data_IF_420773536219
#
_entry.id   IF_420773536219
#
_cell.length_a   1.000
_cell.length_b   1.000
_cell.length_c   1.000
_cell.angle_alpha   90.00
_cell.angle_beta   90.00
_cell.angle_gamma   90.00
#
_symmetry.space_group_name_H-M   'P 1'
#
loop_
_entity.id
_entity.type
_entity.pdbx_description
1 polymer ?
#
# COMPACT_ATOMS: atom_id res chain seq x y z
N UNK A 1 11.85 -14.37 -12.38
CA UNK A 1 11.39 -13.92 -13.19
C UNK A 1 11.54 -12.80 -14.24
N UNK A 2 12.42 -12.92 -15.14
CA UNK A 2 12.60 -12.02 -16.13
C UNK A 2 11.56 -11.41 -17.03
N UNK A 3 10.89 -10.79 -16.69
CA UNK A 3 10.35 -9.60 -17.73
C UNK A 3 10.43 -8.60 -17.75
N UNK A 4 10.50 -8.34 -19.32
CA UNK A 4 11.36 -6.96 -19.70
C UNK A 4 10.16 -5.70 -19.75
N UNK A 5 9.91 -5.18 -18.90
CA UNK A 5 9.13 -4.04 -19.05
C UNK A 5 9.68 -2.37 -18.37
N UNK A 6 10.37 -2.42 -19.72
CA UNK A 6 11.14 -0.63 -20.26
C UNK A 6 11.75 -0.90 -21.73
N UNK A 7 11.33 -0.82 -22.32
CA UNK A 7 11.83 -0.93 -24.10
C UNK A 7 11.97 0.57 -24.26
N UNK A 8 11.58 1.82 -23.60
CA UNK A 8 11.78 3.13 -24.03
C UNK A 8 12.61 4.41 -23.42
N UNK A 9 13.43 3.24 -22.75
CA UNK A 9 14.97 4.35 -22.73
C UNK A 9 15.79 3.25 -22.82
N UNK A 10 16.87 3.59 -23.55
CA UNK A 10 18.17 3.14 -23.55
C UNK A 10 18.87 3.04 -21.98
N UNK A 11 18.93 2.99 -21.25
CA UNK A 11 19.81 2.68 -19.84
C UNK A 11 20.62 1.69 -20.47
N UNK A 12 21.83 2.11 -20.49
CA UNK A 12 22.91 0.73 -20.04
C UNK A 12 22.93 0.34 -18.99
N UNK A 13 22.30 -0.18 -18.29
CA UNK A 13 22.43 -0.86 -17.19
C UNK A 13 24.32 -1.26 -17.03
N UNK A 14 24.94 -1.01 -16.01
CA UNK A 14 26.38 -1.71 -15.51
C UNK A 14 25.71 -3.25 -15.07
N UNK A 15 27.37 -3.78 -14.87
CA UNK A 15 27.24 -5.00 -14.38
C UNK A 15 26.24 -5.05 -12.82
N UNK A 16 26.02 -5.80 -12.65
CA UNK A 16 25.55 -6.26 -10.92
C UNK A 16 26.63 -7.24 -10.03
N UNK A 17 26.65 -6.13 -8.84
CA UNK A 17 28.06 -6.49 -8.47
C UNK A 17 27.11 -7.03 -7.18
N UNK A 18 27.72 -7.89 -6.90
CA UNK A 18 26.99 -9.10 -5.68
C UNK A 18 27.87 -8.55 -3.92
N UNK A 19 27.21 -7.96 -3.00
CA UNK A 19 27.51 -7.68 -1.99
C UNK A 19 26.97 -8.45 -1.14
N UNK A 20 28.10 -9.64 -0.70
CA UNK A 20 27.52 -10.57 0.26
C UNK A 20 27.72 -10.25 1.94
N UNK A 21 26.53 -9.67 1.89
CA UNK A 21 25.99 -8.95 3.69
C UNK A 21 25.35 -10.20 4.01
N UNK A 22 25.69 -11.24 4.86
CA UNK A 22 24.53 -11.86 5.47
C UNK A 22 23.88 -11.37 6.62
N UNK A 23 22.73 -10.31 6.62
CA UNK A 23 22.01 -9.86 7.46
C UNK A 23 21.10 -10.59 7.86
N UNK A 24 20.72 -11.17 8.72
CA UNK A 24 19.23 -12.03 9.39
C UNK A 24 18.08 -10.45 9.37
N UNK A 25 17.53 -10.01 8.60
CA UNK A 25 16.41 -9.10 8.93
C UNK A 25 15.13 -9.56 8.74
N UNK A 26 14.50 -9.52 9.91
CA UNK A 26 13.46 -10.38 10.86
C UNK A 26 12.24 -9.72 10.60
N UNK A 27 12.44 -7.90 10.72
CA UNK A 27 11.52 -6.91 10.89
C UNK A 27 10.57 -6.08 9.41
N UNK A 28 9.56 -6.02 8.82
CA UNK A 28 8.97 -5.67 8.04
C UNK A 28 9.72 -4.46 7.63
N UNK A 29 10.04 -3.23 7.85
CA UNK A 29 10.48 -2.01 7.77
C UNK A 29 12.06 -2.41 8.36
N UNK A 30 13.33 -1.82 7.24
CA UNK A 30 14.50 -1.65 7.42
C UNK A 30 15.03 -0.58 6.84
N UNK A 31 16.14 0.09 7.03
CA UNK A 31 17.02 0.98 6.50
C UNK A 31 18.66 0.35 6.19
N UNK A 32 18.96 0.36 5.28
CA UNK A 32 20.51 0.41 4.54
C UNK A 32 20.99 1.66 4.68
N UNK A 33 21.86 2.02 5.22
CA UNK A 33 22.86 3.27 5.29
C UNK A 33 24.08 2.83 4.98
N UNK A 34 24.87 3.54 3.97
CA UNK A 34 26.32 3.68 3.28
C UNK A 34 26.78 4.99 3.45
N UNK A 35 28.36 4.90 4.23
CA UNK A 35 28.76 6.46 4.42
C UNK A 35 30.37 6.04 4.81
N UNK A 36 31.11 7.11 5.11
CA UNK A 36 32.54 6.95 5.31
C UNK A 36 32.94 7.41 6.92
N UNK A 37 33.87 6.45 7.29
CA UNK A 37 34.51 7.09 8.72
C UNK A 37 35.89 8.44 7.71
N UNK A 38 35.53 9.55 8.39
CA UNK A 38 36.17 10.50 8.17
C UNK A 38 36.34 11.28 9.64
N UNK A 39 37.91 11.77 9.80
CA UNK A 39 38.59 11.99 11.22
C UNK A 39 39.80 11.30 10.87
N UNK A 40 40.25 11.97 11.79
CA UNK A 40 41.89 11.95 12.76
C UNK A 40 42.06 11.11 13.25
N UNK A 41 42.77 9.98 13.64
CA UNK A 41 42.83 8.80 14.80
C UNK A 41 42.68 9.37 15.95
N UNK A 42 43.33 10.74 16.26
CA UNK A 42 43.68 11.35 17.28
C UNK A 42 42.46 12.27 18.19
N UNK A 43 41.55 12.96 17.03
CA UNK A 43 40.39 13.35 17.65
C UNK A 43 38.64 12.93 16.79
N UNK A 44 37.96 11.75 17.43
CA UNK A 44 37.28 11.61 16.88
C UNK A 44 36.53 11.11 15.38
N UNK A 45 36.58 10.13 15.00
CA UNK A 45 36.22 9.46 14.13
C UNK A 45 34.74 9.99 14.08
N UNK A 46 34.59 10.63 12.53
CA UNK A 46 33.15 11.38 12.30
C UNK A 46 32.25 10.31 11.62
N UNK A 47 30.98 9.89 11.41
CA UNK A 47 30.62 8.83 10.42
C UNK A 47 30.05 10.05 9.52
N UNK A 48 30.74 10.06 8.25
CA UNK A 48 29.20 10.85 7.25
C UNK A 48 28.77 10.15 6.36
N UNK A 49 27.42 10.12 6.35
CA UNK A 49 26.45 9.33 5.48
C UNK A 49 26.32 9.42 4.05
N UNK A 50 26.72 8.98 3.19
CA UNK A 50 26.26 9.27 1.72
C UNK A 50 24.82 8.93 1.11
N UNK A 51 24.53 7.68 1.31
CA UNK A 51 23.43 7.17 1.11
C UNK A 51 22.65 6.38 1.99
N UNK A 52 20.95 6.15 2.13
CA UNK A 52 20.21 5.59 3.13
C UNK A 52 19.25 5.11 1.78
N UNK A 53 18.89 3.50 2.05
CA UNK A 53 17.52 3.19 1.23
C UNK A 53 16.66 2.78 2.21
N UNK A 54 15.61 3.01 2.62
CA UNK A 54 14.73 2.28 3.33
C UNK A 54 13.89 0.81 2.13
N UNK A 55 13.76 0.03 3.21
CA UNK A 55 13.60 -1.31 2.50
C UNK A 55 11.89 -1.73 3.36
N UNK A 56 10.91 -2.63 2.38
CA UNK A 56 9.69 -3.01 3.24
C UNK A 56 9.52 -4.25 2.51
N UNK A 57 9.28 -5.11 3.54
CA UNK A 57 8.96 -7.08 3.00
C UNK A 57 8.04 -7.38 4.19
N UNK A 58 7.20 -8.43 3.68
CA UNK A 58 5.86 -8.48 4.26
C UNK A 58 6.79 -9.94 5.12
N UNK A 59 6.65 -10.02 6.67
CA UNK A 59 7.13 -11.03 7.53
C UNK A 59 6.04 -12.04 7.76
N UNK A 60 5.58 -13.06 7.62
CA UNK A 60 4.95 -14.13 8.45
C UNK A 60 4.48 -13.73 9.87
N UNK A 61 3.41 -13.50 9.90
CA UNK A 61 2.81 -12.83 11.53
C UNK A 61 2.31 -14.20 11.76
N UNK A 62 2.24 -14.79 12.66
CA UNK A 62 2.14 -15.88 13.60
C UNK A 62 0.58 -15.90 14.20
N UNK A 63 0.22 -14.80 14.75
CA UNK A 63 -0.94 -13.92 14.68
C UNK A 63 -2.01 -14.45 13.97
N UNK A 64 -1.12 -14.06 12.48
CA UNK A 64 -2.31 -14.63 11.53
C UNK A 64 -2.21 -16.10 11.15
N UNK A 65 -1.32 -17.07 11.40
CA UNK A 65 -1.47 -18.40 11.31
C UNK A 65 -2.75 -19.12 12.29
N UNK A 66 -2.79 -18.55 13.43
CA UNK A 66 -3.01 -18.76 14.34
C UNK A 66 -4.91 -18.68 14.39
N UNK A 67 -5.18 -17.44 13.11
CA UNK A 67 -6.79 -17.40 12.81
C UNK A 67 -7.26 -18.59 12.36
N UNK A 68 -8.49 -18.86 12.87
CA UNK A 68 -9.25 -19.84 12.15
C UNK A 68 -10.12 -19.77 11.48
N UNK A 69 -9.69 -20.59 10.08
CA UNK A 69 -9.87 -20.76 9.16
C UNK A 69 -11.43 -21.21 8.94
N UNK A 70 -12.58 -20.19 8.30
CA UNK A 70 -13.98 -20.52 8.25
C UNK A 70 -14.50 -21.22 7.05
N UNK A 71 -14.00 -20.79 6.18
CA UNK A 71 -14.18 -21.11 4.65
C UNK A 71 -13.70 -22.31 4.16
N UNK A 72 -14.19 -23.17 3.55
CA UNK A 72 -13.19 -24.03 2.41
C UNK A 72 -12.88 -23.71 0.98
N UNK A 73 -13.36 -22.77 0.45
CA UNK A 73 -12.98 -21.92 -0.76
C UNK A 73 -12.45 -20.59 -0.35
N UNK A 74 -11.19 -20.20 -0.38
CA UNK A 74 -10.93 -18.68 -0.11
C UNK A 74 -9.63 -18.10 -1.32
N UNK A 75 -10.41 -17.51 -2.63
CA UNK A 75 -9.22 -16.94 -3.32
C UNK A 75 -8.57 -15.75 -2.39
N UNK A 76 -7.22 -15.60 -3.03
CA UNK A 76 -7.20 -14.06 -2.55
C UNK A 76 -7.49 -12.81 -2.83
N UNK A 77 -7.91 -11.85 -2.73
CA UNK A 77 -8.61 -10.84 -2.92
C UNK A 77 -7.49 -9.55 -3.10
N UNK A 78 -6.75 -8.73 -4.46
CA UNK A 78 -6.29 -7.85 -4.42
C UNK A 78 -6.84 -6.81 -4.84
N UNK A 79 -6.92 -5.06 -4.32
CA UNK A 79 -7.70 -4.56 -4.57
C UNK A 79 -6.82 -3.21 -4.93
N UNK A 80 -6.94 -2.68 -5.95
CA UNK A 80 -5.65 -1.56 -6.72
C UNK A 80 -6.76 -0.35 -7.27
N UNK A 81 -6.50 0.67 -5.66
CA UNK A 81 -7.02 1.53 -6.23
C UNK A 81 -5.96 2.78 -6.76
N UNK A 82 -6.68 3.46 -7.55
CA UNK A 82 -6.07 4.27 -8.41
C UNK A 82 -6.79 5.85 -8.15
N UNK A 83 -5.97 6.91 -7.53
CA UNK A 83 -6.08 8.32 -7.38
C UNK A 83 -5.84 9.21 -8.99
N UNK A 84 -6.08 10.09 -9.53
CA UNK A 84 -7.35 10.41 -9.35
C UNK A 84 -8.45 9.61 -10.85
N UNK A 85 -8.63 9.15 -11.23
CA UNK A 85 -9.21 8.14 -12.44
C UNK A 85 -10.39 8.30 -12.44
N UNK A 86 -11.54 8.35 -13.84
CA UNK A 86 -12.74 8.48 -14.42
C UNK A 86 -12.58 7.28 -15.14
N UNK A 87 -13.49 7.04 -15.34
CA UNK A 87 -13.95 5.56 -16.51
C UNK A 87 -13.21 6.01 -17.73
N UNK A 88 -13.74 7.15 -18.09
CA UNK A 88 -13.26 7.75 -19.60
C UNK A 88 -11.67 8.56 -19.66
N UNK A 89 -11.16 8.42 -18.42
CA UNK A 89 -9.53 9.09 -18.39
C UNK A 89 -9.18 7.65 -18.36
N UNK A 90 -9.27 6.21 -17.84
CA UNK A 90 -9.14 5.15 -18.18
C UNK A 90 -9.12 4.72 -19.37
N UNK A 91 -9.88 4.35 -20.30
CA UNK A 91 -9.81 4.31 -21.01
C UNK A 91 -8.98 5.07 -22.56
N UNK A 92 -9.06 6.51 -22.38
CA UNK A 92 -8.15 7.08 -23.38
C UNK A 92 -6.63 6.87 -22.49
N UNK A 93 -6.16 6.84 -21.09
CA UNK A 93 -4.63 6.40 -20.67
C UNK A 93 -4.11 5.52 -20.61
N UNK A 94 -4.79 4.68 -20.55
CA UNK A 94 -4.72 3.42 -19.91
C UNK A 94 -4.97 1.95 -20.93
N UNK A 95 -5.13 2.38 -22.24
CA UNK A 95 -5.50 1.39 -23.27
C UNK A 95 -4.68 -0.02 -23.20
N UNK A 96 -3.59 0.27 -22.80
CA UNK A 96 -2.73 -0.99 -23.13
C UNK A 96 -2.89 -2.00 -21.97
N UNK A 97 -3.21 -1.17 -20.91
CA UNK A 97 -3.79 -1.96 -19.57
C UNK A 97 -5.33 -2.88 -19.13
N UNK A 98 -6.32 -1.67 -20.11
CA UNK A 98 -7.51 -2.43 -19.91
C UNK A 98 -7.70 -3.47 -20.98
N UNK A 99 -7.05 -3.55 -22.03
CA UNK A 99 -6.58 -4.38 -23.15
C UNK A 99 -6.20 -5.96 -22.58
N UNK A 100 -5.00 -5.89 -21.96
CA UNK A 100 -4.45 -6.92 -21.33
C UNK A 100 -5.40 -7.52 -20.21
N UNK A 101 -5.88 -6.74 -18.97
CA UNK A 101 -6.92 -6.71 -18.15
C UNK A 101 -8.18 -7.73 -18.59
N UNK A 102 -8.70 -7.44 -20.21
CA UNK A 102 -9.73 -7.73 -20.86
C UNK A 102 -9.62 -9.20 -21.19
N UNK A 103 -8.14 -9.48 -21.68
CA UNK A 103 -7.95 -10.16 -22.68
C UNK A 103 -7.32 -11.32 -21.76
N UNK A 104 -6.77 -11.10 -21.02
CA UNK A 104 -6.03 -12.51 -19.85
C UNK A 104 -6.44 -12.69 -18.61
N UNK A 105 -7.52 -11.35 -17.97
CA UNK A 105 -8.04 -11.67 -16.99
C UNK A 105 -9.41 -11.36 -16.61
N UNK A 106 -10.01 -11.62 -17.86
CA UNK A 106 -11.48 -11.48 -17.29
C UNK A 106 -12.25 -9.93 -17.17
N UNK A 107 -11.69 -9.24 -17.31
CA UNK A 107 -12.09 -8.25 -16.83
C UNK A 107 -13.47 -7.98 -17.23
N UNK A 108 -14.85 -7.58 -15.73
CA UNK A 108 -15.95 -6.88 -15.75
C UNK A 108 -15.62 -5.97 -15.49
N UNK A 109 -16.88 -5.26 -16.47
CA UNK A 109 -16.77 -3.49 -16.25
C UNK A 109 -18.00 -3.36 -15.57
N UNK A 110 -17.92 -2.29 -14.36
CA UNK A 110 -19.18 -2.08 -13.84
C UNK A 110 -19.61 -0.73 -14.48
N UNK A 111 -20.44 -0.87 -15.45
CA UNK A 111 -21.05 0.73 -16.14
C UNK A 111 -22.19 0.96 -14.99
N UNK A 112 -21.54 2.35 -14.98
CA UNK A 112 -22.65 3.20 -13.98
C UNK A 112 -22.32 3.29 -12.69
N UNK A 113 -21.08 2.33 -12.41
CA UNK A 113 -20.43 2.41 -10.95
C UNK A 113 -20.45 3.87 -10.92
N UNK A 114 -20.90 4.75 -9.77
CA UNK A 114 -20.29 6.40 -9.66
C UNK A 114 -19.73 6.15 -8.34
N UNK A 115 -19.02 7.14 -8.41
CA UNK A 115 -18.19 8.09 -6.79
C UNK A 115 -19.54 8.35 -5.58
N UNK A 116 -19.41 8.09 -4.72
CA UNK A 116 -20.79 8.45 -3.76
C UNK A 116 -20.23 10.04 -3.01
N UNK A 117 -19.17 10.49 -3.39
CA UNK A 117 -18.91 11.61 -2.88
C UNK A 117 -17.88 12.75 -4.04
N UNK A 118 -17.73 14.10 -3.75
CA UNK A 118 -16.69 14.89 -4.35
C UNK A 118 -15.24 14.67 -4.28
N UNK A 119 -14.72 14.52 -3.31
CA UNK A 119 -13.38 14.05 -2.97
C UNK A 119 -13.02 12.77 -2.64
N UNK A 120 -11.92 12.00 -2.57
CA UNK A 120 -11.35 10.72 -2.17
C UNK A 120 -11.81 10.57 -0.94
N UNK A 121 -11.82 11.47 -0.18
CA UNK A 121 -12.08 10.56 1.29
C UNK A 121 -13.56 10.14 1.82
N UNK A 122 -14.42 10.72 1.30
CA UNK A 122 -16.10 10.24 1.46
C UNK A 122 -15.82 8.68 0.32
N UNK A 123 -15.62 8.76 -0.58
CA UNK A 123 -15.16 7.59 -1.67
C UNK A 123 -14.54 6.73 -0.59
N UNK A 124 -13.57 6.75 -0.31
CA UNK A 124 -12.30 5.79 0.75
C UNK A 124 -13.24 5.32 1.57
N UNK A 125 -14.16 6.05 2.23
CA UNK A 125 -14.39 5.58 3.57
C UNK A 125 -16.04 4.48 3.14
N UNK A 126 -16.84 4.66 2.22
CA UNK A 126 -18.09 4.93 1.98
C UNK A 126 -17.10 3.12 1.12
N UNK A 127 -16.02 3.35 0.60
CA UNK A 127 -15.86 1.76 -0.24
C UNK A 127 -15.08 0.73 0.67
N UNK A 128 -14.37 1.24 1.78
CA UNK A 128 -14.07 0.25 3.03
C UNK A 128 -14.76 -0.18 4.03
N UNK A 129 -15.82 0.62 3.84
CA UNK A 129 -16.75 0.16 5.48
C UNK A 129 -18.55 0.27 4.58
N UNK A 130 -18.27 0.24 3.84
CA UNK A 130 -19.97 0.31 3.22
C UNK A 130 -21.03 1.08 3.63
N UNK A 131 -20.64 2.42 4.35
CA UNK A 131 -21.10 3.40 4.99
C UNK A 131 -20.72 4.94 4.42
N UNK A 132 -22.24 5.42 4.04
CA UNK A 132 -21.53 6.91 3.68
C UNK A 132 -21.39 7.93 4.62
N UNK A 133 -20.64 8.47 4.59
CA UNK A 133 -20.02 9.68 5.89
C UNK A 133 -21.25 11.37 5.24
N UNK A 134 -21.13 11.23 4.10
CA UNK A 134 -22.23 12.42 3.77
C UNK A 134 -23.00 12.13 2.48
N UNK A 135 -24.23 12.40 2.22
CA UNK A 135 -25.06 11.44 1.08
C UNK A 135 -24.84 13.00 0.52
N UNK A 136 -24.93 12.71 -1.25
CA UNK A 136 -24.63 14.12 -1.68
C UNK A 136 -25.48 15.10 -1.56
N UNK A 137 -26.81 15.31 -0.95
CA UNK A 137 -27.55 16.31 -1.18
C UNK A 137 -28.46 16.26 0.41
N UNK A 138 -27.21 16.71 1.31
CA UNK A 138 -27.74 17.08 2.81
C UNK A 138 -28.14 16.44 3.62
N UNK A 139 -28.41 15.25 4.50
CA UNK A 139 -28.56 14.88 5.59
C UNK A 139 -27.66 14.59 5.88
N UNK A 140 -27.16 14.65 7.59
CA UNK A 140 -26.56 13.84 8.42
C UNK A 140 -26.48 12.40 8.62
N UNK A 141 -25.32 12.27 8.21
CA UNK A 141 -25.27 10.27 7.41
C UNK A 141 -25.85 9.84 9.59
N UNK A 142 -26.57 8.33 8.94
CA UNK A 142 -26.00 7.13 10.63
C UNK A 142 -24.75 6.67 10.06
N UNK A 143 -23.62 7.57 9.97
CA UNK A 143 -22.27 7.24 9.95
C UNK A 143 -21.77 7.18 11.24
N UNK A 144 -22.54 6.23 12.34
CA UNK A 144 -21.85 6.40 13.97
C UNK A 144 -20.79 6.79 13.79
N UNK A 145 -20.51 7.49 14.77
CA UNK A 145 -18.96 8.61 15.03
C UNK A 145 -18.01 7.37 14.18
N UNK A 146 -16.85 8.12 13.88
CA UNK A 146 -15.51 7.46 12.89
C UNK A 146 -15.02 6.08 13.60
N UNK A 147 -15.36 5.97 14.97
CA UNK A 147 -14.99 4.82 15.86
C UNK A 147 -15.77 3.49 15.25
N UNK A 148 -16.59 3.43 14.66
CA UNK A 148 -17.52 2.84 14.34
C UNK A 148 -17.29 2.14 12.71
N UNK A 149 -17.04 3.29 12.24
CA UNK A 149 -16.79 3.02 10.58
C UNK A 149 -15.37 2.43 10.45
N UNK A 150 -14.64 3.03 11.52
CA UNK A 150 -13.02 1.91 11.89
C UNK A 150 -13.42 0.35 11.82
N UNK A 151 -14.27 0.21 12.74
CA UNK A 151 -14.17 -1.44 13.21
C UNK A 151 -15.18 -1.86 12.16
N UNK A 152 -16.08 -1.53 11.04
CA UNK A 152 -16.61 -2.15 10.25
C UNK A 152 -15.75 -2.46 8.57
N UNK A 153 -14.37 -2.22 8.48
CA UNK A 153 -13.58 -2.19 7.22
C UNK A 153 -13.74 -3.47 6.62
N UNK A 154 -13.29 -3.35 5.45
CA UNK A 154 -13.48 -4.41 4.32
C UNK A 154 -12.47 -5.52 4.85
N UNK A 155 -11.11 -4.80 5.87
CA UNK A 155 -10.02 -5.64 6.05
C UNK A 155 -10.31 -6.36 7.20
N UNK A 156 -11.30 -5.92 8.18
CA UNK A 156 -11.76 -6.13 9.00
C UNK A 156 -12.77 -7.79 9.19
N UNK A 157 -13.48 -7.73 8.17
CA UNK A 157 -14.12 -8.61 7.94
C UNK A 157 -13.18 -9.38 6.99
N UNK A 158 -12.25 -9.42 6.54
CA UNK A 158 -11.57 -10.24 5.87
C UNK A 158 -10.55 -10.69 7.51
N UNK A 159 -10.38 -10.80 7.94
CA UNK A 159 -9.41 -10.81 9.48
C UNK A 159 -10.30 -11.74 10.01
N UNK A 160 -11.45 -11.55 10.04
CA UNK A 160 -12.28 -12.40 10.96
C UNK A 160 -12.69 -13.63 10.14
N UNK A 161 -12.18 -13.65 8.97
CA UNK A 161 -12.52 -15.01 8.41
C UNK A 161 -10.96 -15.86 8.43
N UNK A 162 -10.15 -15.11 8.86
CA UNK A 162 -8.59 -15.91 9.21
C UNK A 162 -8.06 -15.20 7.69
N UNK A 163 -8.23 -13.95 7.04
CA UNK A 163 -6.95 -13.68 5.85
C UNK A 163 -6.07 -13.02 6.39
N UNK A 164 -5.26 -13.24 6.04
CA UNK A 164 -3.71 -12.21 6.02
C UNK A 164 -4.19 -11.08 5.57
N UNK A 165 -3.96 -9.97 6.04
CA UNK A 165 -4.33 -8.72 4.87
C UNK A 165 -3.42 -7.34 4.86
N UNK A 166 -3.36 -6.53 3.95
CA UNK A 166 -1.71 -6.21 3.49
C UNK A 166 -2.86 -4.54 2.85
N UNK A 167 -2.08 -3.35 3.45
CA UNK A 167 -2.50 -2.12 2.96
C UNK A 167 -1.25 -1.40 3.11
N UNK A 168 -1.23 -0.60 1.44
CA UNK A 168 -0.19 0.35 1.26
C UNK A 168 -1.09 1.43 0.61
N UNK A 169 -0.71 2.64 0.30
CA UNK A 169 -0.77 3.82 -0.75
C UNK A 169 0.66 4.24 -1.18
N UNK A 170 0.94 4.94 -2.22
CA UNK A 170 2.36 5.21 -2.30
C UNK A 170 2.15 6.56 -2.10
N UNK A 171 1.60 7.29 -1.12
CA UNK A 171 2.21 8.34 0.12
C UNK A 171 1.37 8.63 1.00
N UNK A 172 1.73 8.92 2.10
CA UNK A 172 1.17 9.60 3.14
C UNK A 172 -0.35 9.92 2.72
N UNK A 173 -1.17 9.89 1.73
CA UNK A 173 -1.88 11.47 1.40
C UNK A 173 -3.58 10.67 2.40
N UNK A 174 -3.20 11.84 2.83
CA UNK A 174 -4.62 11.96 4.25
C UNK A 174 -6.08 11.29 4.00
N UNK A 175 -6.43 10.21 3.07
CA UNK A 175 -7.18 9.10 2.90
C UNK A 175 -7.10 8.18 3.85
N UNK A 176 -6.43 7.85 4.04
CA UNK A 176 -6.66 6.76 4.81
C UNK A 176 -5.79 6.83 6.56
N UNK A 177 -4.94 7.29 6.23
CA UNK A 177 -3.86 7.16 7.74
C UNK A 177 -4.32 7.45 9.11
N UNK A 178 -4.55 8.76 9.03
CA UNK A 178 -4.82 9.78 9.97
C UNK A 178 -6.14 9.51 10.90
N UNK A 179 -6.86 8.34 9.90
CA UNK A 179 -8.21 8.22 10.47
C UNK A 179 -8.12 6.41 11.67
N UNK A 180 -6.61 6.17 11.43
CA UNK A 180 -6.51 4.93 12.55
C UNK A 180 -5.18 5.33 13.33
N UNK A 181 -5.91 4.83 14.64
CA UNK A 181 -5.08 5.12 16.13
C UNK A 181 -3.86 4.17 15.96
N UNK A 182 -3.93 2.68 15.02
CA UNK A 182 -3.80 1.31 15.12
C UNK A 182 -3.54 0.83 13.60
N UNK A 183 -2.54 -0.05 13.50
CA UNK A 183 -2.46 -0.20 12.02
C UNK A 183 -3.39 -1.32 11.65
N UNK A 184 -4.59 -0.54 10.85
CA UNK A 184 -5.68 -1.47 10.15
C UNK A 184 -5.65 -3.05 9.57
N UNK A 185 -4.77 -3.09 9.12
CA UNK A 185 -4.06 -4.59 8.48
C UNK A 185 -3.15 -5.21 9.66
N UNK A 186 -2.39 -6.53 9.13
CA UNK A 186 -1.59 -7.06 9.21
C UNK A 186 -0.20 -6.86 9.01
N UNK A 187 -0.15 -6.32 7.60
CA UNK A 187 1.02 -5.49 6.54
C UNK A 187 0.43 -3.94 6.95
N UNK A 188 1.20 -3.31 7.42
CA UNK A 188 0.64 -1.70 6.53
C UNK A 188 1.74 -0.72 7.40
N UNK A 189 1.96 -0.14 5.48
CA UNK A 189 2.59 0.52 4.83
C UNK A 189 2.94 1.91 5.56
N UNK A 190 2.16 2.17 6.63
CA UNK A 190 1.93 3.90 6.97
C UNK A 190 3.46 4.00 7.34
N UNK A 191 3.82 3.28 7.94
CA UNK A 191 5.26 3.83 8.92
C UNK A 191 6.65 4.05 8.20
N UNK A 192 6.43 3.50 6.91
CA UNK A 192 7.21 3.00 5.83
C UNK A 192 7.24 4.04 5.47
N UNK A 193 6.10 4.90 4.96
CA UNK A 193 5.96 6.24 4.06
C UNK A 193 6.22 7.23 5.61
N UNK A 194 5.93 7.51 6.58
CA UNK A 194 5.97 8.37 7.16
C UNK A 194 7.93 8.35 7.42
N UNK A 195 8.72 7.51 7.32
CA UNK A 195 9.41 7.30 7.67
C UNK A 195 10.48 7.52 6.19
N UNK A 196 9.88 7.33 5.09
CA UNK A 196 10.13 7.95 3.23
C UNK A 196 10.05 9.67 3.38
N UNK A 197 9.36 10.09 4.39
CA UNK A 197 8.82 11.24 3.78
C UNK A 197 9.90 12.14 4.75
N UNK A 198 10.32 11.47 5.66
CA UNK A 198 11.36 12.20 6.84
C UNK A 198 13.20 12.29 6.13
N UNK A 199 13.15 11.96 5.44
CA UNK A 199 14.35 11.50 4.63
C UNK A 199 14.62 12.19 3.51
N UNK A 200 13.60 12.99 3.27
CA UNK A 200 13.84 14.34 2.54
C UNK A 200 14.26 15.50 3.03
#
# INVERSE_FOLDING_TARGET
MRNNLASHTKQKLDEWIAVEVKANVSCEFFEVSCGDNYGNPLNETSYRERYRMPYAQAVRKQIAMERTIKDRYRPSVIVILLDSTSHSSAVRRLPQSLKFLKEQLDLTIFDGYAKVGLNSNPNGIAFLTGRMKEPPFGKKSDAGSNSDARQRTIWNEFKKRGFVTFFSEDDIINLTFDQFQSAPTDHFLGPFWTHMNSIK
#
